data_IF_577311646777
#
_entry.id   IF_577311646777
#
_cell.length_a   1.000
_cell.length_b   1.000
_cell.length_c   1.000
_cell.angle_alpha   90.00
_cell.angle_beta   90.00
_cell.angle_gamma   90.00
#
_symmetry.space_group_name_H-M   'P 1'
#
loop_
_entity.id
_entity.type
_entity.pdbx_description
1 polymer ?
#
# COMPACT_ATOMS: atom_id res chain seq x y z
N UNK A 1 -15.54 19.34 -0.43
CA UNK A 1 -14.80 17.97 -1.23
C UNK A 1 -15.93 18.24 -2.44
N UNK A 2 -17.05 18.15 -2.53
CA UNK A 2 -17.28 18.30 -3.67
C UNK A 2 -16.81 18.78 -4.83
N UNK A 3 -16.53 20.21 -3.97
CA UNK A 3 -16.00 20.80 -5.42
C UNK A 3 -14.72 20.79 -5.98
N UNK A 4 -13.54 20.26 -4.61
CA UNK A 4 -11.98 19.52 -4.97
C UNK A 4 -12.36 18.28 -6.29
N UNK A 5 -13.78 17.73 -6.14
CA UNK A 5 -14.00 17.12 -6.86
C UNK A 5 -14.42 16.91 -8.31
N UNK A 6 -15.10 18.04 -8.44
CA UNK A 6 -15.44 19.05 -9.65
C UNK A 6 -14.12 19.33 -10.05
N UNK A 7 -12.85 19.77 -9.54
CA UNK A 7 -11.57 20.30 -10.21
C UNK A 7 -10.90 19.07 -10.98
N UNK A 8 -10.65 18.10 -10.17
CA UNK A 8 -10.38 16.91 -10.37
C UNK A 8 -11.17 15.98 -12.24
N UNK A 9 -12.24 16.41 -11.75
CA UNK A 9 -13.29 15.69 -13.02
C UNK A 9 -12.60 16.81 -14.51
N UNK A 10 -12.31 18.17 -13.59
CA UNK A 10 -12.12 19.16 -14.88
C UNK A 10 -10.61 19.13 -15.26
N UNK A 11 -9.74 18.51 -14.73
CA UNK A 11 -8.15 18.65 -14.17
C UNK A 11 -7.69 19.77 -14.33
N UNK A 12 -8.35 20.87 -12.81
CA UNK A 12 -7.90 21.59 -12.85
C UNK A 12 -7.06 21.64 -11.23
N UNK A 13 -6.47 20.79 -11.46
CA UNK A 13 -4.98 20.61 -10.24
C UNK A 13 -4.78 22.23 -9.28
N UNK A 14 -4.71 22.97 -10.19
CA UNK A 14 -4.18 24.25 -9.14
C UNK A 14 -5.70 24.86 -8.30
N UNK A 15 -6.38 25.08 -9.24
CA UNK A 15 -8.14 25.06 -8.76
C UNK A 15 -8.20 24.22 -7.71
N UNK A 16 -7.89 23.11 -7.28
CA UNK A 16 -8.08 22.25 -5.98
C UNK A 16 -7.30 22.30 -5.18
N UNK A 17 -6.07 22.94 -5.34
CA UNK A 17 -5.42 22.99 -4.31
C UNK A 17 -5.70 24.22 -3.79
N UNK A 18 -5.54 25.22 -4.71
CA UNK A 18 -6.40 26.68 -3.59
C UNK A 18 -7.68 26.03 -2.77
N UNK A 19 -8.72 25.76 -3.64
CA UNK A 19 -9.81 24.83 -1.88
C UNK A 19 -9.20 24.40 -1.32
N UNK A 20 -8.35 23.18 -1.63
CA UNK A 20 -8.00 22.56 -0.67
C UNK A 20 -7.01 23.39 0.74
N UNK A 21 -6.42 24.96 0.30
CA UNK A 21 -5.45 25.17 1.40
C UNK A 21 -6.76 26.27 2.09
N UNK A 22 -8.33 26.30 1.69
CA UNK A 22 -9.06 27.27 1.74
C UNK A 22 -10.53 26.64 2.68
N UNK A 23 -9.37 24.80 2.59
CA UNK A 23 -11.12 23.70 3.75
C UNK A 23 -11.06 24.69 4.97
N UNK A 24 -12.50 25.10 5.47
CA UNK A 24 -12.54 25.35 6.95
C UNK A 24 -12.78 24.18 7.79
N UNK A 25 -12.80 23.37 7.36
CA UNK A 25 -13.11 22.22 8.07
C UNK A 25 -11.84 20.91 8.15
N UNK A 26 -11.81 20.46 9.24
CA UNK A 26 -10.94 18.84 9.52
C UNK A 26 -10.77 18.21 8.11
N UNK A 27 -10.04 17.99 7.45
CA UNK A 27 -9.96 17.22 5.99
C UNK A 27 -10.33 15.88 6.49
N UNK A 28 -11.32 15.23 6.01
CA UNK A 28 -11.12 13.83 6.21
C UNK A 28 -10.64 13.19 4.73
N UNK A 29 -10.87 11.41 4.96
CA UNK A 29 -10.94 10.12 3.83
C UNK A 29 -11.17 10.87 2.20
N UNK A 30 -12.57 11.56 2.12
CA UNK A 30 -13.06 11.97 1.00
C UNK A 30 -12.76 13.31 0.86
N UNK A 31 -12.34 13.95 1.47
CA UNK A 31 -11.19 15.38 0.79
C UNK A 31 -9.86 15.18 0.90
N UNK A 32 -9.02 14.10 0.97
CA UNK A 32 -7.81 14.10 1.10
C UNK A 32 -7.87 12.84 -0.93
N UNK A 33 -9.04 12.05 -0.59
CA UNK A 33 -9.12 11.52 -1.97
C UNK A 33 -9.85 12.67 -3.23
N UNK A 34 -10.05 12.68 -2.96
CA UNK A 34 -10.72 14.21 -3.88
C UNK A 34 -9.69 15.04 -4.58
N UNK A 35 -8.91 15.78 -3.36
CA UNK A 35 -7.37 16.41 -3.62
C UNK A 35 -6.61 15.53 -4.57
N UNK A 36 -5.97 14.12 -3.76
CA UNK A 36 -5.42 13.22 -4.43
C UNK A 36 -5.23 12.91 -6.03
N UNK A 37 -7.19 12.91 -6.44
CA UNK A 37 -7.23 12.79 -7.60
C UNK A 37 -7.07 13.67 -8.20
N UNK A 38 -7.49 15.26 -8.06
CA UNK A 38 -7.15 16.22 -8.62
C UNK A 38 -5.46 16.56 -9.19
N UNK A 39 -4.33 15.87 -7.79
CA UNK A 39 -3.11 16.86 -8.38
C UNK A 39 -2.18 15.20 -8.59
N UNK A 40 -3.32 14.05 -9.14
CA UNK A 40 -2.17 12.78 -9.81
C UNK A 40 -1.37 13.02 -10.57
N UNK A 41 -1.16 14.37 -11.33
CA UNK A 41 -0.12 14.46 -12.75
C UNK A 41 0.76 15.41 -11.99
N UNK A 42 0.71 15.53 -10.54
CA UNK A 42 1.62 16.19 -9.87
C UNK A 42 2.33 15.34 -8.70
N UNK A 43 3.35 14.52 -9.13
CA UNK A 43 3.89 12.89 -8.22
C UNK A 43 4.41 13.65 -6.86
N UNK A 44 5.17 15.01 -7.12
CA UNK A 44 5.63 15.52 -5.81
C UNK A 44 4.38 15.62 -4.56
N UNK A 45 3.40 16.82 -4.85
CA UNK A 45 2.43 17.18 -4.45
C UNK A 45 1.55 16.06 -3.56
N UNK A 46 1.31 14.98 -4.66
CA UNK A 46 0.61 14.08 -4.38
C UNK A 46 1.39 12.56 -2.82
N UNK A 47 2.42 12.54 -3.52
CA UNK A 47 2.98 11.88 -1.99
C UNK A 47 3.27 12.79 -1.05
N UNK A 48 2.96 13.66 -0.67
CA UNK A 48 3.34 15.21 0.14
C UNK A 48 2.07 14.79 1.11
N UNK A 49 0.74 15.31 0.46
CA UNK A 49 -0.46 14.86 0.72
C UNK A 49 -0.93 13.59 1.30
N UNK A 50 -0.45 12.65 0.42
CA UNK A 50 -0.59 10.89 0.58
C UNK A 50 0.03 10.90 2.66
N UNK A 51 1.12 11.50 2.61
CA UNK A 51 2.18 11.62 3.56
C UNK A 51 1.39 12.23 4.71
N UNK A 52 0.81 13.28 4.76
CA UNK A 52 -0.20 13.92 5.32
C UNK A 52 -1.64 13.50 5.62
N UNK A 53 -1.97 12.81 4.88
CA UNK A 53 -3.35 11.78 5.46
C UNK A 53 -2.70 10.42 6.40
N UNK A 54 -1.60 9.97 6.32
CA UNK A 54 -1.02 9.25 7.15
C UNK A 54 -0.86 9.84 8.52
N UNK A 55 -0.52 10.68 8.21
CA UNK A 55 0.12 11.54 9.93
C UNK A 55 -0.94 11.86 10.27
N UNK A 56 -2.02 12.22 9.61
CA UNK A 56 -3.54 12.74 10.99
C UNK A 56 -4.46 11.62 10.73
N UNK A 57 -3.32 10.30 10.36
CA UNK A 57 -4.33 9.22 11.12
C UNK A 57 -5.71 8.35 10.13
N UNK A 58 -5.79 10.16 8.56
CA UNK A 58 -7.02 9.36 7.91
C UNK A 58 -6.70 8.16 7.29
N UNK A 59 -5.77 7.69 6.62
CA UNK A 59 -5.02 6.34 5.65
C UNK A 59 -4.57 5.44 6.37
N UNK A 60 -4.63 5.22 8.02
CA UNK A 60 -4.33 4.71 8.95
C UNK A 60 -4.68 2.77 9.01
N UNK A 61 -5.71 2.60 8.18
CA UNK A 61 -6.04 1.40 7.57
C UNK A 61 -5.00 0.82 6.21
N UNK A 62 -4.62 1.84 5.54
CA UNK A 62 -4.05 1.49 4.31
C UNK A 62 -2.87 1.87 4.53
N UNK A 63 -1.96 1.57 6.08
CA UNK A 63 -0.71 1.77 5.96
C UNK A 63 0.02 0.50 5.50
N UNK A 64 1.12 -0.01 4.97
CA UNK A 64 1.45 -1.03 4.75
C UNK A 64 1.80 -2.15 5.96
N UNK A 65 1.80 -3.51 6.00
CA UNK A 65 2.03 -4.38 6.58
C UNK A 65 2.47 -5.39 6.76
N UNK A 66 3.56 -6.28 7.28
CA UNK A 66 4.02 -7.51 7.05
C UNK A 66 3.26 -8.96 7.23
N UNK A 67 3.14 -9.65 6.12
CA UNK A 67 2.53 -10.75 6.42
C UNK A 67 3.13 -11.98 6.16
N UNK A 68 3.00 -13.12 7.13
CA UNK A 68 3.92 -14.14 6.46
C UNK A 68 2.64 -15.14 5.38
N UNK A 69 3.05 -15.36 4.06
CA UNK A 69 2.33 -15.92 3.16
C UNK A 69 3.05 -17.49 3.09
N UNK A 70 2.70 -18.69 2.81
CA UNK A 70 3.36 -19.72 2.87
C UNK A 70 4.58 -19.54 2.89
N UNK A 71 5.02 -19.22 4.57
CA UNK A 71 6.20 -19.22 5.00
C UNK A 71 7.29 -18.16 4.15
N UNK A 72 6.40 -17.00 3.30
CA UNK A 72 7.07 -15.78 2.63
C UNK A 72 6.94 -14.97 3.32
N UNK A 73 7.60 -14.01 3.62
CA UNK A 73 7.36 -12.66 4.27
C UNK A 73 7.04 -11.60 2.83
N UNK A 74 5.88 -11.34 3.28
CA UNK A 74 5.70 -10.02 2.47
C UNK A 74 4.71 -8.80 2.62
N UNK A 75 5.54 -7.80 2.02
CA UNK A 75 4.41 -6.61 2.53
C UNK A 75 3.15 -6.59 1.42
N UNK A 76 2.23 -5.94 2.52
CA UNK A 76 1.11 -6.09 2.10
C UNK A 76 -0.03 -4.79 1.92
N UNK A 77 -0.27 -3.56 1.31
CA UNK A 77 -1.19 -2.64 0.92
C UNK A 77 -2.85 -2.87 0.65
N UNK A 78 -3.40 -3.22 1.57
CA UNK A 78 -4.64 -2.59 1.89
C UNK A 78 -5.11 -1.22 1.20
N UNK A 79 -5.58 -1.13 -0.12
CA UNK A 79 -6.33 0.50 -0.88
C UNK A 79 -7.77 0.11 -0.59
N UNK A 80 -8.50 -0.35 0.17
CA UNK A 80 -10.14 0.15 0.67
C UNK A 80 -9.97 1.76 0.73
N UNK A 81 -11.21 1.43 0.01
CA UNK A 81 -12.00 3.02 -0.13
C UNK A 81 -10.74 4.17 0.19
N UNK A 82 -9.32 4.28 -1.07
CA UNK A 82 -8.84 4.88 -1.55
C UNK A 82 -9.22 5.67 -3.04
N UNK A 83 -8.81 6.45 -3.45
CA UNK A 83 -9.66 6.75 -5.04
C UNK A 83 -8.40 6.16 -5.58
N UNK A 84 -8.72 6.59 -7.02
CA UNK A 84 -7.60 6.53 -7.94
C UNK A 84 -6.06 6.95 -8.01
N UNK A 85 -6.72 8.16 -7.72
CA UNK A 85 -5.22 9.63 -7.34
C UNK A 85 -4.37 8.60 -6.06
N UNK A 86 -5.40 8.50 -4.66
CA UNK A 86 -4.90 7.94 -3.70
C UNK A 86 -4.13 6.81 -3.32
N UNK A 87 -4.97 6.11 -4.37
CA UNK A 87 -4.02 4.14 -4.68
C UNK A 87 -2.65 4.95 -5.21
N UNK A 88 -2.32 5.41 -6.78
CA UNK A 88 -1.21 5.95 -7.40
C UNK A 88 -0.43 6.52 -6.21
N UNK A 89 -0.77 7.37 -5.63
CA UNK A 89 0.21 8.23 -4.10
C UNK A 89 0.49 7.18 -3.34
N UNK A 90 -0.19 6.11 -2.97
CA UNK A 90 0.12 5.41 -2.12
C UNK A 90 1.06 4.16 -2.55
N UNK A 91 0.68 3.11 -3.96
CA UNK A 91 2.10 2.64 -4.42
C UNK A 91 3.48 3.39 -5.03
N UNK A 92 3.28 4.52 -5.31
CA UNK A 92 4.72 5.07 -5.38
C UNK A 92 5.54 5.70 -3.98
N UNK A 93 4.94 5.94 -3.26
CA UNK A 93 5.04 6.30 -1.70
C UNK A 93 5.85 4.70 -1.52
N UNK A 94 5.16 3.58 -0.99
CA UNK A 94 5.57 2.24 -1.02
C UNK A 94 6.69 1.52 -1.56
N UNK A 95 6.65 1.97 -2.61
CA UNK A 95 7.80 1.38 -3.89
C UNK A 95 8.74 2.84 -3.83
N UNK A 96 8.77 3.51 -3.54
CA UNK A 96 10.06 4.52 -3.69
C UNK A 96 10.81 5.10 -2.02
N UNK A 97 9.39 5.11 -0.84
CA UNK A 97 10.09 5.74 -0.09
C UNK A 97 10.48 4.29 1.11
N UNK A 98 9.35 3.23 1.44
CA UNK A 98 9.23 1.97 2.40
C UNK A 98 9.84 0.94 1.80
N UNK A 99 9.92 0.51 0.42
CA UNK A 99 10.64 -0.31 0.55
C UNK A 99 12.65 -0.13 0.04
N UNK A 100 13.14 -0.71 0.26
CA UNK A 100 14.84 -0.22 0.57
C UNK A 100 15.23 -1.44 -0.35
N UNK A 101 15.94 -1.37 -1.23
CA UNK A 101 17.47 -2.09 -2.04
C UNK A 101 18.39 -1.81 -1.55
N UNK A 102 18.73 -2.91 -1.43
CA UNK A 102 20.24 -2.92 -0.69
C UNK A 102 21.09 -2.94 -1.72
N UNK A 103 21.91 -1.88 -1.74
CA UNK A 103 23.18 -2.18 -3.06
C UNK A 103 24.00 -3.63 -2.69
N UNK A 104 24.16 -4.09 -3.91
CA UNK A 104 24.47 -5.45 -4.25
C UNK A 104 23.99 -6.68 -3.93
N UNK A 105 22.64 -6.31 -3.74
CA UNK A 105 21.77 -7.96 -3.33
C UNK A 105 20.34 -7.87 -4.11
N UNK A 106 19.58 -8.20 -4.96
CA UNK A 106 18.49 -8.47 -5.11
C UNK A 106 17.78 -8.35 -4.00
N UNK A 107 17.94 -7.96 -3.01
CA UNK A 107 16.98 -8.04 -2.16
C UNK A 107 16.19 -6.66 -1.89
N UNK A 108 15.43 -6.82 -1.43
CA UNK A 108 14.30 -6.15 -0.94
C UNK A 108 13.83 -5.89 0.42
N UNK A 109 13.64 -4.79 1.36
CA UNK A 109 13.17 -4.97 2.49
C UNK A 109 12.15 -4.07 2.65
N UNK A 110 11.18 -4.15 3.58
CA UNK A 110 10.44 -3.40 3.98
C UNK A 110 10.33 -3.09 5.59
N UNK A 111 10.88 -2.07 6.30
CA UNK A 111 10.77 -1.87 7.53
C UNK A 111 11.86 -2.51 7.94
N UNK A 112 13.22 -2.65 7.34
CA UNK A 112 14.19 -3.58 7.52
C UNK A 112 14.06 -4.98 7.29
N UNK A 113 13.24 -5.78 6.99
CA UNK A 113 12.71 -7.21 6.98
C UNK A 113 13.06 -7.68 5.62
N UNK A 114 13.45 -8.40 5.21
CA UNK A 114 13.70 -8.84 3.52
C UNK A 114 12.10 -9.56 3.41
N UNK A 115 11.28 -8.96 2.35
CA UNK A 115 10.83 -9.27 2.04
C UNK A 115 10.57 -10.07 0.01
N UNK A 116 9.99 -10.80 0.05
CA UNK A 116 9.67 -11.64 -1.30
C UNK A 116 8.97 -11.10 -2.12
N UNK A 117 8.13 -10.04 -1.83
CA UNK A 117 7.46 -9.52 -2.30
C UNK A 117 6.15 -8.63 -1.95
N UNK A 118 5.23 -7.63 -2.82
CA UNK A 118 3.94 -7.07 -2.31
C UNK A 118 2.69 -7.55 -2.51
N UNK A 119 1.75 -7.68 -1.76
CA UNK A 119 0.51 -7.72 -2.37
C UNK A 119 -0.33 -6.75 -1.89
N UNK A 120 -0.80 -6.10 -3.35
CA UNK A 120 -1.80 -4.81 -3.24
C UNK A 120 -3.26 -5.80 -3.38
N UNK A 121 -3.99 -4.94 -2.19
CA UNK A 121 -5.56 -5.06 -2.19
C UNK A 121 -6.45 -4.46 -2.87
N UNK A 122 -6.98 -4.35 -4.02
CA UNK A 122 -7.91 -3.84 -4.37
C UNK A 122 -9.05 -3.63 -3.94
N UNK A 123 -9.58 -4.51 -3.35
CA UNK A 123 -11.36 -4.87 -3.61
C UNK A 123 -11.52 -5.83 -4.41
N UNK A 124 -12.45 -6.86 -3.96
CA UNK A 124 -13.35 -7.63 -4.79
C UNK A 124 -14.52 -7.17 -5.81
N UNK A 125 -14.87 -5.98 -5.90
CA UNK A 125 -15.85 -5.32 -6.20
C UNK A 125 -17.46 -5.96 -5.93
N UNK A 126 -17.13 -6.41 -4.72
CA UNK A 126 -18.58 -7.25 -4.87
C UNK A 126 -19.52 -5.93 -3.53
N UNK A 127 -18.64 -4.71 -3.22
CA UNK A 127 -20.03 -3.98 -2.82
C UNK A 127 -19.82 -2.54 -4.07
N UNK A 128 -19.85 -2.59 -4.83
CA UNK A 128 -20.37 -1.91 -6.37
C UNK A 128 -21.63 -1.57 -6.60
N UNK A 129 -22.58 -0.97 -5.44
CA UNK A 129 -23.66 0.08 -5.90
C UNK A 129 -22.19 1.04 -6.39
N UNK A 130 -22.55 1.13 -7.88
CA UNK A 130 -22.64 2.02 -8.80
C UNK A 130 -21.87 3.46 -8.06
N UNK A 131 -20.61 3.58 -7.72
CA UNK A 131 -20.48 5.09 -7.55
C UNK A 131 -18.72 4.88 -7.54
N UNK A 132 -19.15 5.96 -8.57
CA UNK A 132 -18.13 6.76 -9.38
C UNK A 132 -16.52 6.67 -8.94
N UNK A 133 -16.05 5.71 -8.23
CA UNK A 133 -15.16 5.56 -8.26
C UNK A 133 -14.20 4.37 -9.35
N UNK A 134 -13.26 4.60 -10.20
CA UNK A 134 -12.73 4.45 -11.38
C UNK A 134 -12.74 2.86 -11.33
N UNK A 135 -11.87 2.30 -12.04
CA UNK A 135 -11.12 0.89 -11.88
C UNK A 135 -9.95 0.87 -11.16
N UNK A 136 -9.99 1.06 -9.49
CA UNK A 136 -8.76 0.50 -8.82
C UNK A 136 -7.82 0.23 -9.19
N UNK A 137 -8.10 -1.72 -9.63
CA UNK A 137 -7.07 -2.16 -10.52
C UNK A 137 -6.45 -2.30 -11.68
N UNK A 138 -7.32 -1.58 -12.49
CA UNK A 138 -6.77 -0.77 -13.72
C UNK A 138 -5.33 0.26 -13.08
N UNK A 139 -6.38 1.75 -12.58
CA UNK A 139 -4.82 2.37 -12.30
C UNK A 139 -3.94 1.74 -11.82
N UNK A 140 -3.79 0.58 -10.86
CA UNK A 140 -2.54 -0.22 -9.55
C UNK A 140 -1.93 -0.87 -10.75
N UNK A 141 -2.37 -1.41 -11.62
CA UNK A 141 -1.51 -2.18 -12.56
C UNK A 141 -1.03 -1.04 -13.50
N UNK A 142 -2.10 0.17 -13.92
CA UNK A 142 -1.25 1.03 -14.86
C UNK A 142 0.27 1.88 -14.06
N UNK A 143 0.11 2.02 -13.02
CA UNK A 143 1.03 2.80 -11.85
C UNK A 143 2.60 1.75 -11.83
N UNK A 144 2.06 0.59 -11.99
CA UNK A 144 3.58 -0.48 -11.52
C UNK A 144 3.77 -0.51 -12.76
N UNK A 145 2.74 -0.43 -13.71
CA UNK A 145 3.74 -1.04 -15.35
C UNK A 145 4.52 0.59 -15.70
N UNK A 146 3.77 1.85 -15.20
CA UNK A 146 5.08 3.02 -15.62
C UNK A 146 6.14 3.15 -14.59
N UNK A 147 6.13 2.15 -13.56
CA UNK A 147 7.45 2.12 -12.44
C UNK A 147 8.50 1.05 -13.09
N UNK A 148 8.00 0.17 -14.44
CA UNK A 148 8.50 -0.66 -14.67
C UNK A 148 8.33 -1.74 -14.11
N UNK A 149 7.45 -2.11 -12.84
CA UNK A 149 6.68 -3.50 -12.46
C UNK A 149 5.97 -4.34 -12.71
N UNK A 150 6.14 -5.61 -13.01
CA UNK A 150 5.42 -6.41 -13.28
C UNK A 150 4.31 -6.79 -12.07
N UNK A 151 3.30 -7.18 -12.39
CA UNK A 151 2.70 -8.30 -11.59
C UNK A 151 2.22 -9.64 -11.97
N UNK A 152 2.00 -10.55 -11.20
CA UNK A 152 1.95 -12.12 -11.09
C UNK A 152 0.47 -11.99 -11.35
N UNK A 153 0.14 -13.24 -12.34
CA UNK A 153 -1.16 -13.80 -12.54
C UNK A 153 -1.90 -14.15 -10.95
N UNK A 154 -2.82 -14.28 -10.86
CA UNK A 154 -3.48 -14.68 -9.30
C UNK A 154 -4.86 -14.76 -9.69
N UNK A 155 -5.72 -15.90 -9.36
CA UNK A 155 -6.92 -16.35 -9.09
C UNK A 155 -7.93 -15.51 -8.60
N UNK A 156 -7.72 -14.59 -7.55
CA UNK A 156 -7.71 -13.89 -6.64
C UNK A 156 -8.26 -12.12 -7.25
N UNK A 157 -8.86 -11.57 -8.27
CA UNK A 157 -9.19 -10.41 -9.00
C UNK A 157 -8.94 -9.42 -8.30
N UNK A 158 -8.94 -9.28 -6.48
CA UNK A 158 -9.38 -8.54 -5.98
C UNK A 158 -7.80 -7.93 -5.33
N UNK A 159 -6.88 -8.66 -5.91
CA UNK A 159 -5.20 -8.90 -5.43
C UNK A 159 -4.39 -8.66 -6.44
N UNK A 160 -3.04 -7.92 -6.27
CA UNK A 160 -2.12 -7.78 -7.51
C UNK A 160 -1.08 -8.29 -6.72
N UNK A 161 0.13 -9.01 -7.20
CA UNK A 161 1.31 -9.14 -6.64
C UNK A 161 2.17 -8.99 -7.29
N UNK A 162 3.15 -8.37 -6.87
CA UNK A 162 4.55 -7.90 -7.19
C UNK A 162 5.40 -8.44 -6.49
N UNK A 163 6.41 -9.71 -7.18
CA UNK A 163 7.14 -10.65 -6.70
C UNK A 163 8.60 -10.24 -6.99
N UNK A 164 9.46 -9.92 -5.99
CA UNK A 164 11.02 -10.14 -6.33
C UNK A 164 11.88 -11.38 -6.63
N UNK A 165 12.72 -11.06 -7.36
CA UNK A 165 13.63 -12.35 -7.64
C UNK A 165 14.54 -12.20 -6.32
N UNK A 166 14.91 -13.38 -5.95
CA UNK A 166 15.58 -14.06 -4.81
C UNK A 166 17.10 -13.57 -5.61
N UNK A 167 18.12 -13.29 -5.13
CA UNK A 167 19.35 -13.60 -5.36
C UNK A 167 19.64 -14.90 -4.77
N UNK A 168 19.84 -15.83 -6.21
CA UNK A 168 20.22 -17.12 -6.06
C UNK A 168 21.12 -17.28 -4.70
N UNK A 169 20.77 -18.13 -3.70
CA UNK A 169 21.49 -18.87 -2.44
C UNK A 169 22.88 -18.05 -2.20
N UNK A 170 23.00 -17.10 -1.20
CA UNK A 170 23.21 -16.95 -0.32
C UNK A 170 23.34 -17.12 0.71
N UNK A 171 23.73 -18.31 1.72
CA UNK A 171 23.65 -18.18 2.81
C UNK A 171 22.41 -17.29 3.56
N UNK A 172 21.35 -17.35 3.39
CA UNK A 172 20.46 -16.62 4.47
C UNK A 172 20.63 -17.31 6.01
N UNK A 173 21.10 -16.68 7.11
CA UNK A 173 20.60 -17.13 7.90
C UNK A 173 18.96 -17.30 8.64
N UNK A 174 18.49 -18.36 9.31
CA UNK A 174 17.14 -18.64 9.84
C UNK A 174 16.63 -17.26 10.13
N UNK A 175 15.34 -17.07 9.38
CA UNK A 175 14.52 -15.78 9.89
C UNK A 175 13.93 -16.04 11.47
N UNK A 176 14.74 -14.23 12.06
CA UNK A 176 13.84 -14.20 12.82
C UNK A 176 12.86 -13.36 12.95
N UNK A 177 11.27 -14.15 13.13
CA UNK A 177 10.57 -13.31 13.15
C UNK A 177 10.27 -12.49 14.22
N UNK A 178 10.06 -11.25 14.07
CA UNK A 178 9.57 -10.23 15.11
C UNK A 178 8.54 -10.40 14.89
N UNK A 179 7.44 -10.30 16.11
CA UNK A 179 6.43 -9.88 16.37
C UNK A 179 6.11 -8.83 17.23
N UNK A 180 4.94 -7.95 17.17
CA UNK A 180 4.77 -7.10 18.18
C UNK A 180 3.11 -7.25 18.60
N UNK A 181 2.94 -8.31 19.84
CA UNK A 181 1.80 -8.20 20.85
C UNK A 181 0.99 -7.16 20.66
N UNK A 182 -0.73 -7.54 20.74
CA UNK A 182 -1.72 -6.11 21.50
C UNK A 182 -1.22 -5.55 22.80
N UNK A 183 -0.18 -6.13 23.31
CA UNK A 183 0.32 -5.35 24.38
C UNK A 183 1.55 -4.38 24.45
N UNK A 184 2.16 -4.44 22.94
CA UNK A 184 2.91 -3.58 22.47
C UNK A 184 4.64 -4.34 22.97
N UNK A 185 4.12 -5.28 23.58
CA UNK A 185 5.55 -6.16 23.78
C UNK A 185 6.43 -6.84 22.16
N UNK A 186 7.25 -6.67 22.72
CA UNK A 186 8.02 -7.11 21.17
C UNK A 186 9.00 -8.35 21.55
N UNK A 187 8.77 -9.39 20.60
CA UNK A 187 9.48 -10.72 21.10
C UNK A 187 9.91 -11.52 19.52
N UNK A 188 11.00 -12.09 19.80
CA UNK A 188 11.58 -13.01 18.37
C UNK A 188 11.26 -14.64 19.04
N UNK A 189 10.70 -14.89 17.66
CA UNK A 189 10.72 -16.89 17.49
C UNK A 189 11.95 -16.85 16.93
N UNK A 190 12.56 -17.64 17.87
CA UNK A 190 13.93 -18.29 17.26
C UNK A 190 13.63 -19.49 17.46
N UNK A 191 13.72 -20.36 16.51
CA UNK A 191 14.06 -21.93 15.71
C UNK A 191 12.15 -22.56 16.10
N UNK A 192 11.21 -21.96 15.45
CA UNK A 192 9.88 -22.24 15.34
C UNK A 192 10.01 -23.24 14.27
N UNK A 193 9.55 -24.80 14.51
CA UNK A 193 9.66 -25.55 13.00
C UNK A 193 8.43 -25.09 12.50
N UNK A 194 8.13 -25.93 11.66
CA UNK A 194 7.10 -25.11 10.27
C UNK A 194 5.76 -25.77 10.50
N UNK A 195 5.77 -26.81 11.79
CA UNK A 195 4.74 -27.78 12.17
C UNK A 195 3.56 -26.74 13.23
N UNK A 196 4.44 -26.06 14.22
CA UNK A 196 3.83 -25.55 14.98
C UNK A 196 2.81 -23.86 14.98
N UNK A 197 3.05 -23.52 13.55
CA UNK A 197 2.28 -22.14 13.31
C UNK A 197 1.07 -22.44 12.88
N UNK A 198 0.49 -23.61 12.20
CA UNK A 198 -0.65 -23.73 11.64
C UNK A 198 -2.12 -24.33 12.79
N UNK A 199 -1.84 -24.01 13.87
CA UNK A 199 -2.91 -24.07 14.86
C UNK A 199 -2.98 -23.37 15.74
N UNK A 200 -2.30 -22.09 16.28
CA UNK A 200 -2.63 -21.37 17.14
C UNK A 200 -2.70 -19.56 16.66
N UNK A 201 -2.42 -19.37 15.07
CA UNK A 201 -2.48 -17.88 14.99
C UNK A 201 -3.41 -17.47 14.29
N UNK A 202 -4.58 -18.53 13.95
CA UNK A 202 -5.45 -17.90 12.99
C UNK A 202 -7.06 -18.21 13.38
N UNK A 203 -7.06 -18.34 15.00
CA UNK A 203 -8.06 -17.81 15.50
C UNK A 203 -7.88 -16.73 16.62
N UNK A 204 -8.16 -15.63 15.88
CA UNK A 204 -8.48 -14.18 16.63
C UNK A 204 -7.93 -13.10 16.16
N UNK A 205 -8.89 -12.69 14.94
CA UNK A 205 -9.26 -11.31 14.41
C UNK A 205 -10.73 -11.50 13.92
#
# INVERSE_FOLDING_TARGET
SAAISACARANQPEHAMRLWDELPLVPNAVSFNAVLDAVACWPRTARELWKLGLERGVYRLNQPYLQCVEGRPICLLDMHGLSEGAAEAAIRWLFDEKLSRRNCSAMVTYDSTPVDGVHLITGWGRSRKVTHHGDLRARAIATLDRMGLSTLPTDNPGRLIVQFERAADVDAPPFQVFYRDLSGKHGTLDGVRHDDLSSTVLRRI
#
